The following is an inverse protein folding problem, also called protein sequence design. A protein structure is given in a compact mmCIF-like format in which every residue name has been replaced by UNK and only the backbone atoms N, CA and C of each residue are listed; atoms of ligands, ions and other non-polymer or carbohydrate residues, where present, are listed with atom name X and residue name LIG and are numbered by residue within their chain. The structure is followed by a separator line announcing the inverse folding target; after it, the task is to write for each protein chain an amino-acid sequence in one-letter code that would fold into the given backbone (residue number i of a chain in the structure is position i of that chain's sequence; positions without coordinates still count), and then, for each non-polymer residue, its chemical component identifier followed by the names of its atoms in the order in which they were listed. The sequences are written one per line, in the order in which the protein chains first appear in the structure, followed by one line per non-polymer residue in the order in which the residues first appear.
data_IF_774025138042
#
_entry.id   IF_774025138042
#
_cell.length_a   1.000
_cell.length_b   1.000
_cell.length_c   1.000
_cell.angle_alpha   90.00
_cell.angle_beta   90.00
_cell.angle_gamma   90.00
#
_symmetry.space_group_name_H-M   'P 1'
#
loop_
_entity.id
_entity.type
_entity.pdbx_description
1 polymer ?
#
# COMPACT_ATOMS: atom_id res chain seq x y z
N UNK A 1 -43.28 -19.54 30.95
CA UNK A 1 -43.94 -17.96 30.68
C UNK A 1 -42.91 -17.06 30.92
N UNK A 2 -42.67 -16.02 29.83
CA UNK A 2 -41.54 -15.12 29.67
C UNK A 2 -42.18 -14.00 30.43
N UNK A 3 -41.22 -13.31 31.26
CA UNK A 3 -41.75 -12.03 32.32
C UNK A 3 -41.92 -10.93 31.42
N UNK A 4 -42.61 -10.34 31.82
CA UNK A 4 -42.84 -8.70 31.33
C UNK A 4 -41.62 -8.13 31.16
N UNK A 5 -40.53 -8.11 32.28
CA UNK A 5 -39.48 -7.54 31.98
C UNK A 5 -38.91 -7.90 30.95
N UNK A 6 -38.95 -9.39 30.62
CA UNK A 6 -37.92 -9.93 29.38
C UNK A 6 -38.56 -9.25 28.31
N UNK A 7 -39.96 -9.50 28.18
CA UNK A 7 -40.76 -8.98 26.97
C UNK A 7 -40.45 -7.94 26.59
N UNK A 8 -39.83 -6.61 27.67
CA UNK A 8 -39.71 -5.60 27.48
C UNK A 8 -38.77 -5.18 26.69
N UNK A 9 -37.23 -6.08 27.72
CA UNK A 9 -36.18 -6.36 26.78
C UNK A 9 -35.92 -6.81 25.49
N UNK A 10 -36.50 -7.55 24.85
CA UNK A 10 -37.16 -8.02 24.17
C UNK A 10 -37.05 -6.85 23.02
N UNK A 11 -38.34 -6.35 23.08
CA UNK A 11 -38.79 -5.30 22.11
C UNK A 11 -37.91 -4.10 22.11
N UNK A 12 -37.07 -3.94 23.02
CA UNK A 12 -36.17 -2.79 22.68
C UNK A 12 -34.80 -3.33 22.14
N UNK A 13 -34.57 -4.36 22.33
CA UNK A 13 -33.50 -5.36 21.44
C UNK A 13 -33.68 -5.26 20.43
N UNK A 14 -35.10 -5.71 19.63
CA UNK A 14 -35.67 -5.88 18.29
C UNK A 14 -36.09 -4.25 17.57
N UNK A 15 -36.07 -3.40 18.29
CA UNK A 15 -35.83 -1.83 17.88
C UNK A 15 -34.30 -1.35 17.93
N UNK A 16 -32.99 -1.43 18.43
CA UNK A 16 -32.15 -1.04 18.39
C UNK A 16 -31.27 -2.29 17.25
N UNK A 17 -30.94 -3.24 17.07
CA UNK A 17 -30.50 -4.01 16.29
C UNK A 17 -31.07 -3.51 14.81
N UNK A 18 -32.05 -3.21 14.38
CA UNK A 18 -31.78 -2.64 12.86
C UNK A 18 -30.98 -1.38 12.94
N UNK A 19 -31.16 -0.26 13.72
CA UNK A 19 -30.18 0.87 13.83
C UNK A 19 -28.60 0.46 14.03
N UNK A 20 -28.69 -0.61 14.78
CA UNK A 20 -27.31 -1.24 14.88
C UNK A 20 -26.31 -1.11 13.60
N UNK A 21 -27.22 -2.40 12.56
CA UNK A 21 -26.76 -2.89 11.48
C UNK A 21 -26.60 -1.72 10.09
N UNK A 22 -27.60 -0.72 10.33
CA UNK A 22 -27.92 0.21 9.20
C UNK A 22 -26.43 1.42 9.49
N UNK A 23 -25.99 1.44 10.78
CA UNK A 23 -24.85 2.78 11.32
C UNK A 23 -23.71 1.54 10.69
N UNK A 24 -23.85 0.19 11.08
CA UNK A 24 -22.02 -0.73 10.83
C UNK A 24 -22.09 -0.04 9.06
N UNK A 25 -23.09 -0.64 8.52
CA UNK A 25 -23.42 -0.52 7.00
C UNK A 25 -23.26 0.78 6.66
N UNK A 26 -22.73 1.78 7.23
CA UNK A 26 -23.09 3.12 6.83
C UNK A 26 -21.40 4.07 6.95
N UNK A 27 -21.18 3.46 8.09
CA UNK A 27 -19.23 3.58 8.25
C UNK A 27 -18.75 2.97 7.49
N UNK A 28 -19.29 1.65 7.02
CA UNK A 28 -18.04 0.56 6.01
C UNK A 28 -18.90 1.32 4.25
N UNK A 29 -19.60 2.27 3.76
CA UNK A 29 -19.28 3.11 2.56
C UNK A 29 -18.95 4.22 3.13
N UNK A 30 -18.84 5.13 4.27
CA UNK A 30 -17.78 6.34 4.33
C UNK A 30 -16.40 5.99 4.45
N UNK A 31 -16.01 4.99 4.88
CA UNK A 31 -14.65 4.46 5.01
C UNK A 31 -14.32 4.06 3.52
N UNK A 32 -15.07 3.38 2.96
CA UNK A 32 -15.06 3.25 0.91
C UNK A 32 -14.79 4.37 0.58
N UNK A 33 -15.48 5.48 0.44
CA UNK A 33 -15.59 6.61 0.03
C UNK A 33 -14.62 7.26 0.15
N UNK A 34 -13.89 7.50 1.25
CA UNK A 34 -13.05 8.38 1.81
C UNK A 34 -11.30 7.57 0.84
N UNK A 35 -11.08 6.23 1.18
CA UNK A 35 -10.48 5.90 0.46
C UNK A 35 -10.25 5.65 -0.85
N UNK A 36 -10.92 5.92 -1.81
CA UNK A 36 -11.24 5.93 -3.21
C UNK A 36 -10.72 7.29 -3.37
N UNK A 37 -11.24 8.61 -2.57
CA UNK A 37 -10.94 9.98 -3.08
C UNK A 37 -9.33 9.84 -2.67
N UNK A 38 -9.25 9.58 -1.19
CA UNK A 38 -7.51 9.46 -0.95
C UNK A 38 -6.62 8.76 -2.05
N UNK A 39 -6.93 7.55 -2.97
CA UNK A 39 -6.50 7.27 -4.06
C UNK A 39 -6.84 7.86 -5.41
N UNK A 40 -7.73 8.64 -5.16
CA UNK A 40 -7.63 9.47 -6.77
C UNK A 40 -7.30 11.08 -6.33
N UNK A 41 -7.12 10.61 -5.08
CA UNK A 41 -5.86 12.51 -5.20
C UNK A 41 -4.76 12.13 -4.80
N UNK A 42 -4.13 11.25 -4.76
CA UNK A 42 -2.54 11.00 -4.70
C UNK A 42 -2.38 9.88 -5.60
N UNK A 43 -1.65 10.37 -7.03
CA UNK A 43 -1.18 9.48 -7.95
C UNK A 43 0.43 9.97 -8.10
N UNK A 44 1.38 9.27 -9.00
CA UNK A 44 2.51 9.29 -8.74
C UNK A 44 3.26 8.21 -10.19
N UNK A 45 4.17 9.09 -10.86
CA UNK A 45 4.37 7.95 -12.26
C UNK A 45 6.16 7.82 -12.05
N UNK A 46 6.41 6.46 -11.64
CA UNK A 46 7.60 5.84 -11.79
C UNK A 46 7.96 5.38 -12.86
N UNK A 47 9.32 6.00 -13.47
CA UNK A 47 9.64 5.38 -14.45
C UNK A 47 11.30 5.30 -14.02
N UNK A 48 11.79 3.76 -14.44
CA UNK A 48 12.87 2.91 -14.54
C UNK A 48 14.12 3.72 -15.31
N UNK A 49 14.89 4.21 -14.38
CA UNK A 49 15.68 5.20 -15.15
C UNK A 49 17.28 4.16 -15.12
N UNK A 50 17.39 3.15 -14.26
CA UNK A 50 18.69 2.26 -14.52
C UNK A 50 17.82 1.21 -13.47
N UNK A 51 19.08 -0.28 -13.34
CA UNK A 51 18.99 -1.35 -12.36
C UNK A 51 20.56 -1.69 -12.10
N UNK A 52 21.12 -2.48 -11.29
CA UNK A 52 22.35 -2.98 -11.39
C UNK A 52 22.37 -4.19 -10.16
N UNK A 53 23.01 -4.83 -10.11
CA UNK A 53 23.21 -6.19 -8.73
C UNK A 53 24.48 -5.85 -8.94
N UNK A 54 24.67 -5.86 -7.70
CA UNK A 54 26.19 -5.79 -6.57
C UNK A 54 26.35 -6.62 -5.58
N UNK A 55 27.41 -6.83 -4.98
CA UNK A 55 27.16 -8.20 -3.58
C UNK A 55 27.43 -7.41 -2.43
N UNK A 56 26.25 -7.64 -1.44
CA UNK A 56 25.97 -7.33 -0.49
C UNK A 56 27.19 -8.07 0.78
N UNK A 57 27.34 -7.78 1.99
CA UNK A 57 26.61 -8.76 2.94
C UNK A 57 25.99 -8.63 4.12
N UNK A 58 25.25 -10.03 4.08
CA UNK A 58 24.58 -10.31 5.18
C UNK A 58 25.16 -11.08 6.79
N UNK A 59 24.49 -10.60 7.68
CA UNK A 59 25.23 -11.79 9.14
C UNK A 59 24.16 -12.39 8.89
N UNK A 60 25.11 -13.69 8.88
CA UNK A 60 24.39 -14.47 9.69
C UNK A 60 24.11 -15.67 10.95
N UNK A 61 23.89 -16.18 11.47
CA UNK A 61 23.73 -16.53 13.45
C UNK A 61 24.75 -16.88 13.20
N UNK A 62 25.34 -18.07 12.26
CA UNK A 62 26.28 -19.11 12.23
C UNK A 62 27.09 -18.72 10.97
N UNK A 63 28.45 -18.42 10.88
CA UNK A 63 29.77 -17.56 10.31
C UNK A 63 29.88 -16.50 10.05
N UNK A 64 29.10 -15.61 10.91
CA UNK A 64 29.16 -14.06 10.59
C UNK A 64 28.77 -13.66 9.09
N UNK A 65 29.73 -12.56 8.65
CA UNK A 65 29.01 -11.81 7.21
C UNK A 65 29.45 -12.95 6.29
N UNK A 66 28.45 -12.98 5.58
CA UNK A 66 28.69 -13.83 4.00
C UNK A 66 28.18 -12.74 2.89
N UNK A 67 28.49 -12.76 2.13
CA UNK A 67 28.62 -11.80 0.66
C UNK A 67 27.32 -12.33 0.33
N UNK A 68 26.31 -11.36 -0.22
CA UNK A 68 25.13 -11.76 -0.90
C UNK A 68 24.13 -11.25 -2.03
N UNK A 69 23.70 -11.93 -3.05
CA UNK A 69 23.69 -10.73 -3.88
C UNK A 69 22.67 -9.84 -4.30
N UNK A 70 22.36 -8.78 -4.51
CA UNK A 70 21.41 -7.69 -4.14
C UNK A 70 21.61 -6.64 -5.49
N UNK A 71 20.26 -7.01 -6.11
CA UNK A 71 19.61 -6.46 -6.80
C UNK A 71 18.65 -4.97 -6.61
N UNK A 72 19.22 -3.85 -7.17
CA UNK A 72 18.80 -2.38 -7.01
C UNK A 72 18.37 -2.08 -8.26
N UNK A 73 17.61 -1.23 -8.14
CA UNK A 73 16.77 -0.49 -9.24
C UNK A 73 16.73 0.81 -8.83
N UNK A 74 16.78 1.94 -9.76
CA UNK A 74 17.17 3.14 -9.85
C UNK A 74 15.27 3.43 -10.83
N UNK A 75 15.37 4.31 -10.11
CA UNK A 75 13.91 4.91 -10.49
C UNK A 75 13.66 6.73 -10.27
N UNK A 76 12.57 7.25 -11.29
CA UNK A 76 12.34 8.55 -11.26
C UNK A 76 11.18 8.70 -10.64
N UNK A 77 10.48 9.79 -9.52
CA UNK A 77 9.24 9.54 -8.99
C UNK A 77 9.09 11.09 -9.39
N UNK A 78 7.80 11.23 -10.33
CA UNK A 78 7.10 11.97 -10.50
C UNK A 78 5.62 12.15 -9.87
N UNK A 79 5.46 13.39 -8.90
CA UNK A 79 4.28 13.50 -8.64
C UNK A 79 3.36 14.10 -9.52
N UNK A 80 1.89 13.48 -9.82
CA UNK A 80 0.77 13.53 -10.82
C UNK A 80 -0.20 14.97 -10.41
N UNK A 81 -0.45 14.62 -8.97
CA UNK A 81 -1.41 15.36 -8.24
C UNK A 81 -0.57 16.19 -7.42
N UNK A 82 -1.46 17.56 -7.03
CA UNK A 82 -0.77 18.74 -6.06
C UNK A 82 -0.77 17.93 -4.56
N UNK A 83 -1.57 17.10 -4.33
CA UNK A 83 -1.25 16.00 -2.85
C UNK A 83 -0.49 15.32 -2.78
N UNK A 84 -0.41 14.49 -4.21
CA UNK A 84 0.83 13.48 -4.64
C UNK A 84 2.37 14.58 -4.36
N UNK A 85 2.27 15.93 -4.57
CA UNK A 85 3.78 16.23 -4.08
C UNK A 85 3.59 16.69 -3.22
N UNK A 86 2.90 17.23 -2.29
CA UNK A 86 2.86 17.54 -0.88
C UNK A 86 3.52 17.08 0.05
N UNK A 87 2.60 15.10 -0.29
CA UNK A 87 3.30 14.42 0.09
C UNK A 87 4.86 13.49 -0.03
N UNK A 88 5.30 13.77 -0.79
CA UNK A 88 6.61 13.18 -1.29
C UNK A 88 7.68 14.47 -0.72
N UNK A 89 8.50 13.58 0.03
CA UNK A 89 9.77 14.09 0.61
C UNK A 89 10.94 13.82 0.11
N UNK A 90 11.25 12.77 -1.21
CA UNK A 90 12.32 12.46 -2.05
C UNK A 90 12.87 13.42 -3.20
N UNK A 91 14.14 13.15 -3.41
CA UNK A 91 15.13 13.99 -4.34
C UNK A 91 14.36 13.38 -5.79
N UNK A 92 13.46 12.97 -5.80
CA UNK A 92 12.93 12.74 -7.75
C UNK A 92 13.45 11.32 -7.88
N UNK A 93 14.53 10.69 -7.28
CA UNK A 93 15.31 9.67 -8.04
C UNK A 93 15.43 8.65 -6.61
N UNK A 94 15.05 7.73 -6.58
CA UNK A 94 15.66 6.64 -5.78
C UNK A 94 16.12 5.56 -6.38
N UNK A 95 16.55 4.92 -5.18
CA UNK A 95 17.05 3.47 -5.25
C UNK A 95 16.81 2.46 -4.48
N UNK A 96 16.06 1.14 -4.97
CA UNK A 96 15.87 0.27 -4.09
C UNK A 96 16.18 -1.16 -4.09
N UNK A 97 16.00 -1.41 -3.31
CA UNK A 97 16.99 -2.88 -3.30
C UNK A 97 15.38 -3.96 -3.62
N UNK A 98 15.10 -4.85 -4.55
CA UNK A 98 14.34 -5.58 -5.21
C UNK A 98 14.45 -6.76 -4.95
N UNK A 99 13.50 -7.88 -5.12
CA UNK A 99 13.76 -9.11 -5.34
C UNK A 99 14.15 -9.66 -7.00
N UNK A 100 14.88 -10.49 -7.15
CA UNK A 100 15.62 -11.27 -8.48
C UNK A 100 13.88 -11.18 -9.35
N UNK A 101 13.03 -11.62 -9.06
CA UNK A 101 12.20 -11.67 -10.23
C UNK A 101 11.58 -10.42 -10.50
N UNK A 102 11.41 -9.40 -9.52
CA UNK A 102 10.89 -8.39 -9.77
C UNK A 102 12.47 -7.64 -10.54
N UNK A 103 13.66 -7.89 -10.19
CA UNK A 103 14.21 -7.05 -11.41
C UNK A 103 14.42 -7.67 -12.80
N UNK A 104 13.99 -8.89 -12.63
CA UNK A 104 14.28 -9.88 -14.06
C UNK A 104 13.39 -8.68 -15.03
N UNK A 105 12.26 -8.51 -14.35
CA UNK A 105 10.81 -8.19 -15.31
C UNK A 105 10.63 -6.66 -15.36
N UNK A 106 11.33 -6.08 -14.63
CA UNK A 106 11.38 -4.64 -14.64
C UNK A 106 12.54 -4.21 -16.01
N UNK A 107 12.59 -3.39 -16.79
CA UNK A 107 13.10 -2.82 -18.10
C UNK A 107 13.86 -1.10 -17.90
N UNK A 108 14.76 -0.69 -18.36
CA UNK A 108 14.83 0.78 -18.44
C UNK A 108 13.76 1.03 -19.39
N UNK A 109 13.51 2.29 -18.70
CA UNK A 109 12.52 3.48 -19.08
C UNK A 109 11.14 2.84 -19.26
N UNK A 110 10.93 1.50 -18.68
CA UNK A 110 9.33 1.47 -18.48
C UNK A 110 8.71 2.38 -16.72
N UNK A 111 7.53 2.64 -17.44
CA UNK A 111 7.05 3.77 -16.97
C UNK A 111 5.95 2.88 -16.02
N UNK A 112 5.46 2.70 -14.93
CA UNK A 112 4.14 2.91 -13.77
C UNK A 112 3.62 3.88 -12.92
N UNK A 113 2.47 3.91 -13.27
CA UNK A 113 1.52 5.17 -12.93
C UNK A 113 0.60 4.07 -11.75
N UNK A 114 0.49 4.97 -10.31
CA UNK A 114 -0.12 4.26 -9.29
C UNK A 114 -0.13 5.30 -8.19
N UNK A 115 -0.10 5.13 -6.97
CA UNK A 115 -0.83 5.84 -5.48
C UNK A 115 -0.05 5.60 -4.67
N UNK A 116 1.96 4.76 -5.47
CA UNK A 116 2.22 4.50 -4.51
C UNK A 116 3.75 5.21 -5.29
N UNK A 117 4.97 5.94 -4.45
CA UNK A 117 5.89 6.25 -4.66
C UNK A 117 7.28 5.12 -4.54
N UNK A 118 6.93 4.05 -3.75
CA UNK A 118 7.71 3.26 -4.03
C UNK A 118 7.37 2.21 -4.69
N UNK A 119 8.61 1.38 -5.69
CA UNK A 119 8.46 0.53 -6.74
C UNK A 119 8.09 -0.75 -6.36
N UNK A 120 8.65 -1.11 -4.76
CA UNK A 120 7.84 -2.56 -4.10
C UNK A 120 6.72 -2.97 -4.13
N UNK A 121 5.87 -1.54 -4.47
CA UNK A 121 4.58 -1.70 -3.69
C UNK A 121 3.67 -2.41 -5.41
N UNK A 122 4.54 -1.84 -6.53
CA UNK A 122 4.26 -2.38 -7.91
C UNK A 122 4.28 -3.57 -8.39
N UNK A 123 5.17 -4.40 -6.95
CA UNK A 123 5.18 -6.07 -7.74
C UNK A 123 4.06 -6.92 -7.69
N UNK A 124 3.22 -6.24 -7.68
CA UNK A 124 1.58 -7.11 -7.39
C UNK A 124 0.97 -7.01 -9.02
N UNK A 125 1.55 -6.31 -9.35
CA UNK A 125 0.75 -5.65 -10.92
C UNK A 125 0.81 -6.69 -11.82
N UNK A 126 2.15 -7.54 -11.87
CA UNK A 126 2.84 -8.41 -13.53
C UNK A 126 2.01 -9.70 -12.96
#
# INVERSE_FOLDING_TARGET
MIDKDTKDFLKVICLILPFAIVFSYLAECCARKNRVEHENSVKYQIEIVDKYDCIGSTWHLVGGRAPEQEYHVIYKVTPLTPKADEEYYGDGEEDDEVSYAMYRKIYIGQKFNGTSNNIKRYNRIN
#
